data_IF_785406026266
#
_entry.id   IF_785406026266
#
_cell.length_a   1.000
_cell.length_b   1.000
_cell.length_c   1.000
_cell.angle_alpha   90.00
_cell.angle_beta   90.00
_cell.angle_gamma   90.00
#
_symmetry.space_group_name_H-M   'P 1'
#
loop_
_entity.id
_entity.type
_entity.pdbx_description
1 polymer ?
#
# COMPACT_ATOMS: atom_id res chain seq x y z
N UNK A 1 -5.29 -28.69 8.51
CA UNK A 1 -5.24 -27.50 9.64
C UNK A 1 -3.86 -27.33 9.85
N UNK A 2 -3.14 -28.71 9.52
CA UNK A 2 -1.41 -28.49 9.53
C UNK A 2 -0.96 -27.64 8.24
N UNK A 3 -1.35 -27.72 7.17
CA UNK A 3 -1.28 -26.71 5.64
C UNK A 3 -1.29 -25.20 6.49
N UNK A 4 -2.43 -25.02 6.59
CA UNK A 4 -2.71 -23.93 7.38
C UNK A 4 -1.77 -23.17 8.17
N UNK A 5 -1.39 -23.66 9.03
CA UNK A 5 -0.54 -23.35 10.46
C UNK A 5 1.27 -22.56 9.45
N UNK A 6 1.10 -23.76 8.77
CA UNK A 6 2.96 -23.27 7.94
C UNK A 6 2.44 -21.93 6.57
N UNK A 7 1.27 -21.97 6.48
CA UNK A 7 1.45 -20.65 5.82
C UNK A 7 0.85 -19.26 7.03
N UNK A 8 0.66 -19.40 7.89
CA UNK A 8 0.26 -18.72 8.95
C UNK A 8 2.06 -18.69 9.33
N UNK A 9 2.83 -19.20 9.57
CA UNK A 9 4.01 -19.10 10.22
C UNK A 9 4.82 -18.54 9.10
N UNK A 10 4.69 -19.01 7.95
CA UNK A 10 5.28 -18.02 6.75
C UNK A 10 5.26 -16.44 6.41
N UNK A 11 3.50 -16.47 7.04
CA UNK A 11 3.29 -15.24 6.87
C UNK A 11 3.96 -14.40 7.62
N UNK A 12 3.91 -14.82 9.08
CA UNK A 12 3.94 -14.18 10.53
C UNK A 12 5.99 -13.84 10.38
N UNK A 13 6.59 -14.94 9.42
CA UNK A 13 7.70 -14.44 9.29
C UNK A 13 8.69 -12.94 8.98
N UNK A 14 7.65 -12.74 7.48
CA UNK A 14 7.80 -11.79 6.74
C UNK A 14 7.09 -10.48 7.40
N UNK A 15 5.60 -10.93 7.86
CA UNK A 15 5.24 -9.22 8.60
C UNK A 15 6.15 -8.88 10.04
N UNK A 16 6.88 -9.99 10.61
CA UNK A 16 7.94 -9.57 11.94
C UNK A 16 8.83 -8.73 11.25
N UNK A 17 9.43 -9.44 10.23
CA UNK A 17 10.74 -8.26 9.44
C UNK A 17 10.18 -7.05 8.75
N UNK A 18 9.15 -6.82 8.32
CA UNK A 18 8.37 -6.09 8.12
C UNK A 18 8.31 -4.91 9.47
N UNK A 19 7.87 -5.58 10.93
CA UNK A 19 7.86 -4.83 11.47
C UNK A 19 9.03 -4.80 12.07
N UNK A 20 9.77 -4.77 11.77
CA UNK A 20 11.36 -4.87 12.81
C UNK A 20 11.78 -3.61 11.68
N UNK A 21 12.31 -3.73 10.31
CA UNK A 21 12.24 -2.65 9.59
C UNK A 21 11.88 -1.56 9.42
N UNK A 22 10.55 -0.92 10.28
CA UNK A 22 10.25 0.27 10.97
C UNK A 22 10.92 0.41 12.22
N UNK A 23 10.49 -0.59 13.14
CA UNK A 23 11.21 -0.25 14.23
C UNK A 23 12.52 0.25 14.84
N UNK A 24 13.31 -0.54 13.99
CA UNK A 24 14.83 -0.30 14.09
C UNK A 24 14.94 1.47 13.54
N UNK A 25 13.97 1.65 12.75
CA UNK A 25 14.04 3.16 12.10
C UNK A 25 12.86 4.07 13.12
N UNK A 26 12.51 3.93 13.65
CA UNK A 26 11.36 4.50 14.55
C UNK A 26 11.27 3.30 16.17
N UNK A 27 12.14 3.49 17.00
CA UNK A 27 12.08 2.86 18.25
C UNK A 27 11.14 3.35 19.37
N UNK A 28 10.75 4.51 19.11
CA UNK A 28 9.66 5.57 20.23
C UNK A 28 8.32 4.78 19.72
N UNK A 29 8.13 4.25 18.58
CA UNK A 29 6.39 4.43 18.20
C UNK A 29 6.29 3.03 17.59
N UNK A 30 7.17 1.74 18.53
CA UNK A 30 6.74 -0.05 18.51
C UNK A 30 5.35 -0.23 18.66
N UNK A 31 4.70 0.51 19.98
CA UNK A 31 2.90 0.12 19.85
C UNK A 31 2.48 0.60 18.74
N UNK A 32 2.77 1.74 17.95
CA UNK A 32 1.95 2.15 16.73
C UNK A 32 2.20 1.84 15.31
N UNK A 33 3.41 0.78 15.25
CA UNK A 33 3.92 -0.26 14.53
C UNK A 33 3.21 -1.48 14.32
N UNK A 34 3.24 -1.75 15.81
CA UNK A 34 2.44 -3.18 16.25
C UNK A 34 1.28 -3.33 15.51
N UNK A 35 0.10 -2.28 16.14
CA UNK A 35 -1.03 -1.89 15.68
C UNK A 35 -0.90 -1.71 14.22
N UNK A 36 -0.45 -1.54 13.17
CA UNK A 36 -0.49 -1.17 11.69
C UNK A 36 -0.15 -2.83 11.08
N UNK A 37 0.85 -3.36 11.53
CA UNK A 37 1.54 -4.10 11.40
C UNK A 37 0.88 -5.73 11.57
N UNK A 38 0.76 -6.00 12.73
CA UNK A 38 0.38 -7.14 13.13
C UNK A 38 -1.00 -7.71 13.79
N UNK A 39 -1.76 -6.29 14.14
CA UNK A 39 -2.80 -6.25 14.57
C UNK A 39 -4.18 -5.87 13.71
N UNK A 40 -3.85 -5.41 12.47
CA UNK A 40 -4.29 -5.09 11.67
C UNK A 40 -5.45 -6.32 11.40
N UNK A 41 -7.19 -6.76 11.42
CA UNK A 41 -7.78 -7.39 11.73
C UNK A 41 -7.89 -8.11 10.45
N UNK A 42 -7.84 -7.58 9.18
CA UNK A 42 -7.72 -8.18 7.30
C UNK A 42 -6.51 -8.51 7.41
N UNK A 43 -5.79 -7.81 7.40
CA UNK A 43 -4.10 -8.03 7.50
C UNK A 43 -3.65 -9.22 8.04
N UNK A 44 -4.06 -9.44 9.15
CA UNK A 44 -3.86 -10.83 10.06
C UNK A 44 -4.85 -11.96 9.38
N UNK A 45 -5.85 -11.71 9.03
CA UNK A 45 -7.02 -12.85 8.93
C UNK A 45 -6.27 -13.63 7.49
N UNK A 46 -6.41 -12.79 6.57
CA UNK A 46 -6.39 -13.26 5.25
C UNK A 46 -4.96 -13.44 4.97
N UNK A 47 -4.01 -12.75 5.86
CA UNK A 47 -2.66 -13.89 5.49
C UNK A 47 -2.47 -15.14 6.11
N UNK A 48 -3.57 -15.76 6.69
CA UNK A 48 -3.26 -17.22 7.32
C UNK A 48 -4.22 -18.20 6.70
N UNK A 49 -4.60 -17.70 5.27
CA UNK A 49 -5.67 -19.15 5.20
C UNK A 49 -4.51 -19.95 4.11
N UNK A 50 -4.49 -20.87 3.29
CA UNK A 50 -4.08 -21.68 2.02
C UNK A 50 -4.44 -21.03 0.63
N UNK A 51 -3.79 -19.71 0.74
CA UNK A 51 -3.74 -18.62 -0.41
C UNK A 51 -2.57 -18.50 -0.97
N UNK A 52 -2.76 -17.47 -1.93
CA UNK A 52 -1.16 -16.93 -2.58
C UNK A 52 -1.07 -15.84 -1.72
N UNK A 53 -1.71 -15.07 -1.29
CA UNK A 53 -1.67 -13.83 -0.17
C UNK A 53 -0.53 -14.23 0.93
N UNK A 54 -0.55 -15.19 2.26
CA UNK A 54 -0.17 -15.33 2.94
C UNK A 54 1.82 -15.68 2.04
N UNK A 55 2.07 -15.47 1.47
CA UNK A 55 3.35 -16.03 0.87
C UNK A 55 3.62 -14.63 0.29
N UNK A 56 2.70 -14.10 -0.61
CA UNK A 56 3.34 -12.79 -1.33
C UNK A 56 3.60 -11.51 0.39
N UNK A 57 2.64 -11.61 1.01
CA UNK A 57 2.67 -10.81 2.43
C UNK A 57 4.15 -11.22 3.15
N UNK A 58 4.84 -12.49 3.12
CA UNK A 58 5.34 -12.86 3.52
C UNK A 58 7.14 -12.70 2.78
N UNK A 59 6.93 -12.61 1.56
CA UNK A 59 8.09 -12.01 0.63
C UNK A 59 8.03 -10.54 0.22
N UNK A 60 7.01 -9.92 0.95
CA UNK A 60 6.65 -8.32 0.56
C UNK A 60 7.90 -7.78 1.87
N UNK A 61 7.68 -8.57 3.70
CA UNK A 61 8.40 -8.21 4.71
C UNK A 61 9.34 -8.34 4.56
N UNK A 62 10.25 -9.90 3.83
CA UNK A 62 11.47 -10.48 4.19
C UNK A 62 12.13 -9.01 2.62
N UNK A 63 11.60 -8.99 1.80
CA UNK A 63 11.88 -8.42 0.75
C UNK A 63 12.55 -6.27 1.14
N UNK A 64 11.44 -6.17 1.57
CA UNK A 64 11.86 -4.49 2.51
C UNK A 64 12.51 -4.73 3.21
N UNK A 65 12.88 -5.69 4.30
CA UNK A 65 13.95 -5.93 5.21
C UNK A 65 15.91 -6.13 4.82
N UNK A 66 15.87 -7.39 3.90
CA UNK A 66 16.48 -7.68 3.11
C UNK A 66 17.07 -6.64 2.45
N UNK A 67 16.14 -5.83 1.72
CA UNK A 67 16.51 -5.15 0.48
C UNK A 67 17.36 -3.39 1.51
N UNK A 68 16.41 -3.56 2.49
CA UNK A 68 16.87 -2.14 3.41
C UNK A 68 18.41 -2.53 4.06
N UNK A 69 18.65 -3.76 4.84
CA UNK A 69 19.64 -4.59 4.94
C UNK A 69 21.18 -4.19 4.06
N UNK A 70 20.52 -4.59 2.68
CA UNK A 70 21.69 -4.54 1.84
C UNK A 70 22.01 -3.11 1.14
N UNK A 71 21.01 -2.34 1.19
CA UNK A 71 20.72 -0.81 0.63
C UNK A 71 21.32 0.21 1.68
N UNK A 72 20.65 -0.06 3.02
CA UNK A 72 21.47 1.00 4.10
C UNK A 72 22.54 0.57 5.20
N UNK A 73 21.81 -0.84 5.73
CA UNK A 73 22.87 -1.42 6.42
C UNK A 73 24.54 -1.75 6.23
N UNK A 74 24.16 -2.36 4.53
CA UNK A 74 25.38 -2.99 4.23
C UNK A 74 25.85 -4.48 5.36
N UNK A 75 24.98 -5.01 5.58
CA UNK A 75 25.17 -6.50 6.75
C UNK A 75 25.07 -7.47 5.21
N UNK A 76 25.53 -8.47 5.70
CA UNK A 76 24.86 -9.83 5.07
C UNK A 76 24.79 -10.35 3.40
N UNK A 77 25.88 -9.24 2.71
CA UNK A 77 25.70 -8.48 1.72
C UNK A 77 24.66 -9.95 0.47
N UNK A 78 25.86 -11.29 0.77
CA UNK A 78 25.70 -12.16 0.05
C UNK A 78 23.87 -12.57 0.82
N UNK A 79 23.81 -13.34 1.78
CA UNK A 79 22.58 -13.48 2.12
C UNK A 79 21.33 -12.74 2.01
N UNK A 80 21.43 -11.51 2.22
CA UNK A 80 20.56 -10.00 1.48
C UNK A 80 20.64 -10.46 0.08
N UNK A 81 21.04 -10.43 -0.83
CA UNK A 81 21.05 -10.51 -2.12
C UNK A 81 20.03 -11.90 -2.46
N UNK A 82 20.34 -12.63 -1.58
CA UNK A 82 19.81 -14.21 -2.13
C UNK A 82 17.87 -14.18 -1.78
N UNK A 83 18.46 -13.42 -0.62
CA UNK A 83 16.56 -13.39 0.14
C UNK A 83 15.85 -12.31 -1.25
N UNK A 84 16.59 -11.71 -1.33
CA UNK A 84 15.88 -10.04 -2.64
C UNK A 84 15.76 -10.78 -3.60
N UNK A 85 16.48 -12.01 -4.82
CA UNK A 85 16.25 -12.18 -5.77
C UNK A 85 15.22 -13.54 -5.24
N UNK A 86 15.14 -14.16 -4.22
CA UNK A 86 14.51 -15.43 -4.14
C UNK A 86 12.71 -14.83 -3.76
N UNK A 87 12.62 -13.51 -3.61
CA UNK A 87 11.62 -12.67 -2.99
C UNK A 87 11.02 -11.87 -4.30
N UNK A 88 12.08 -11.85 -5.29
CA UNK A 88 11.43 -11.09 -6.48
C UNK A 88 11.25 -12.37 -7.67
N UNK A 89 11.75 -13.38 -7.34
CA UNK A 89 10.90 -14.54 -8.21
C UNK A 89 9.82 -15.60 -7.12
N UNK A 90 9.62 -14.98 -5.94
CA UNK A 90 8.19 -15.23 -5.43
C UNK A 90 7.02 -14.40 -6.21
N UNK A 91 7.63 -12.82 -6.97
CA UNK A 91 6.27 -11.73 -6.77
C UNK A 91 6.10 -12.16 -8.48
N UNK A 92 6.89 -12.75 -9.21
CA UNK A 92 6.52 -13.01 -10.34
C UNK A 92 5.86 -14.42 -10.54
N UNK A 93 5.69 -14.81 -9.67
CA UNK A 93 5.31 -16.10 -9.87
C UNK A 93 3.70 -16.02 -9.42
N UNK A 94 3.90 -15.28 -8.19
CA UNK A 94 2.78 -15.00 -7.83
C UNK A 94 1.51 -13.79 -8.17
N UNK A 95 2.26 -12.58 -7.69
CA UNK A 95 1.26 -11.08 -8.03
C UNK A 95 2.96 -9.97 -8.18
N UNK A 96 3.04 -10.23 -9.65
CA UNK A 96 4.16 -8.77 -10.21
C UNK A 96 3.80 -7.93 -9.48
N UNK A 97 2.76 -7.55 -10.19
CA UNK A 97 1.84 -6.45 -9.35
C UNK A 97 2.43 -5.37 -8.15
N UNK A 98 2.54 -6.15 -6.88
CA UNK A 98 3.09 -5.81 -5.87
C UNK A 98 4.35 -5.19 -6.36
N UNK A 99 5.54 -6.20 -7.12
CA UNK A 99 6.96 -5.60 -6.96
C UNK A 99 7.04 -4.51 -8.16
N UNK A 100 5.96 -4.25 -9.07
CA UNK A 100 6.17 -3.45 -9.61
C UNK A 100 5.02 -1.61 -9.39
N UNK A 101 4.56 -2.10 -7.94
CA UNK A 101 4.21 -0.60 -7.70
C UNK A 101 5.17 -0.36 -5.83
N UNK A 102 5.49 -1.36 -5.35
CA UNK A 102 6.34 -1.70 -4.38
C UNK A 102 8.23 -0.90 -4.63
N UNK A 103 8.57 -1.61 -5.76
CA UNK A 103 9.88 -1.19 -5.86
C UNK A 103 10.24 0.34 -6.20
N UNK A 104 9.58 0.87 -7.06
CA UNK A 104 10.08 2.17 -7.93
C UNK A 104 9.68 2.95 -6.51
N UNK A 105 8.79 2.97 -5.49
CA UNK A 105 8.39 3.60 -4.24
C UNK A 105 9.70 3.42 -3.28
N UNK A 106 10.35 2.21 -3.59
CA UNK A 106 11.07 1.79 -2.28
C UNK A 106 12.50 2.53 -2.89
N UNK A 107 12.83 2.77 -4.36
CA UNK A 107 13.49 3.14 -4.83
C UNK A 107 13.74 4.68 -4.83
N UNK A 108 12.67 5.14 -4.63
CA UNK A 108 12.63 7.06 -4.61
C UNK A 108 13.04 6.47 -2.95
N UNK A 109 12.71 6.27 -2.37
CA UNK A 109 12.88 6.31 -0.75
C UNK A 109 14.47 6.11 -0.17
N UNK A 110 15.11 5.13 -0.87
CA UNK A 110 16.44 5.09 -1.10
C UNK A 110 17.49 6.16 -1.41
N UNK A 111 16.89 6.59 -2.26
CA UNK A 111 17.41 7.70 -3.08
C UNK A 111 17.40 8.78 -2.25
N UNK A 112 16.25 9.19 -1.79
CA UNK A 112 16.13 10.80 -0.62
C UNK A 112 16.55 10.48 0.43
N UNK A 113 16.66 9.36 0.95
CA UNK A 113 17.60 8.89 2.41
C UNK A 113 19.08 9.37 2.14
N UNK A 114 19.24 9.34 1.22
CA UNK A 114 21.02 9.41 1.03
C UNK A 114 20.45 10.81 0.58
N UNK A 115 20.58 12.20 1.27
CA UNK A 115 21.07 13.18 1.55
C UNK A 115 21.61 14.69 0.62
N UNK A 116 23.01 13.44 0.40
CA UNK A 116 24.12 13.86 -0.36
C UNK A 116 23.82 14.31 -1.58
N UNK A 117 22.90 13.41 -2.22
CA UNK A 117 22.82 13.62 -3.68
C UNK A 117 21.38 14.66 -4.08
N UNK A 118 20.45 15.29 -3.52
CA UNK A 118 18.93 15.77 -3.37
C UNK A 118 19.14 16.95 -2.46
N UNK A 119 19.84 18.35 -2.30
CA UNK A 119 19.13 18.91 -1.99
C UNK A 119 18.52 20.00 -2.72
N UNK A 120 18.55 20.17 -3.99
CA UNK A 120 17.76 20.57 -4.84
C UNK A 120 16.25 19.77 -5.00
N UNK A 121 14.96 20.58 -4.47
CA UNK A 121 13.80 20.54 -4.87
C UNK A 121 13.08 20.02 -6.18
N UNK A 122 13.81 20.47 -7.47
CA UNK A 122 13.35 20.22 -8.17
C UNK A 122 13.88 18.65 -9.17
N UNK A 123 14.75 18.48 -8.59
CA UNK A 123 15.39 17.29 -8.45
C UNK A 123 14.84 15.66 -7.94
N UNK A 124 13.99 16.46 -6.60
CA UNK A 124 12.84 15.43 -6.22
C UNK A 124 11.75 15.18 -6.85
N UNK A 125 11.69 16.42 -7.20
CA UNK A 125 10.13 16.35 -8.24
C UNK A 125 9.79 16.13 -9.42
N UNK A 126 11.38 15.97 -9.90
CA UNK A 126 11.70 15.13 -11.13
C UNK A 126 11.13 13.48 -11.03
N UNK A 127 11.75 13.27 -9.69
CA UNK A 127 12.12 12.01 -9.52
C UNK A 127 10.70 11.56 -9.36
N UNK A 128 9.83 12.29 -8.52
CA UNK A 128 8.30 11.50 -7.97
C UNK A 128 7.61 11.67 -9.15
N UNK A 129 8.18 12.36 -10.48
CA UNK A 129 7.13 12.97 -11.81
C UNK A 129 7.74 11.36 -12.51
N UNK A 130 8.68 10.56 -12.36
CA UNK A 130 9.37 9.99 -12.99
C UNK A 130 8.73 8.30 -12.95
N UNK A 131 8.24 8.16 -10.79
CA UNK A 131 7.98 7.14 -10.41
C UNK A 131 5.95 7.38 -10.62
N UNK A 132 5.71 8.40 -10.99
CA UNK A 132 4.51 8.42 -11.28
C UNK A 132 3.98 7.47 -12.77
N UNK A 133 5.13 8.16 -13.77
CA UNK A 133 5.37 7.94 -15.28
C UNK A 133 5.30 6.64 -15.43
N UNK A 134 6.21 6.08 -14.62
CA UNK A 134 7.04 4.72 -14.93
C UNK A 134 6.10 3.54 -13.87
N UNK A 135 5.17 3.84 -13.36
CA UNK A 135 4.13 3.61 -12.75
C UNK A 135 2.97 3.08 -13.56
N UNK A 136 2.27 3.99 -14.25
CA UNK A 136 1.54 4.36 -15.05
C UNK A 136 1.43 3.51 -16.31
N UNK A 137 3.01 3.89 -16.57
CA UNK A 137 3.64 2.85 -18.18
C UNK A 137 3.40 1.24 -17.62
N UNK A 138 3.90 0.80 -16.24
CA UNK A 138 4.13 -0.05 -16.14
C UNK A 138 2.79 -1.20 -15.64
N UNK A 139 2.03 0.12 -15.36
CA UNK A 139 -0.08 -0.50 -14.97
C UNK A 139 -0.47 -0.55 -16.49
N UNK A 140 -0.39 0.41 -17.61
CA UNK A 140 -0.60 -0.29 -18.84
C UNK A 140 0.21 -1.01 -19.14
N UNK A 141 1.50 -1.73 -19.41
CA UNK A 141 1.75 -2.46 -19.87
C UNK A 141 1.80 -4.24 -19.04
N UNK A 142 1.69 -3.85 -17.80
CA UNK A 142 1.15 -5.10 -17.27
C UNK A 142 -0.71 -5.02 -17.71
N UNK A 143 -1.05 -4.42 -17.66
CA UNK A 143 -2.48 -4.29 -18.02
C UNK A 143 -2.83 -5.09 -19.34
N UNK A 144 -1.81 -4.57 -20.14
CA UNK A 144 -2.30 -5.00 -21.77
C UNK A 144 -1.44 -6.77 -21.80
N UNK A 145 -0.53 -7.08 -21.44
CA UNK A 145 -0.22 -8.66 -21.04
C UNK A 145 -1.24 -9.45 -19.92
N UNK A 146 -1.90 -8.97 -18.88
CA UNK A 146 -3.27 -9.98 -18.49
C UNK A 146 -3.84 -9.67 -19.42
N UNK A 147 -4.94 -8.74 -20.71
CA UNK A 147 -5.26 -8.74 -21.97
C UNK A 147 -4.65 -10.21 -22.52
N UNK A 148 -3.58 -10.70 -22.76
CA UNK A 148 -3.45 -11.82 -23.73
C UNK A 148 -2.71 -12.78 -23.02
N UNK A 149 -2.28 -13.18 -21.37
CA UNK A 149 -2.69 -14.08 -20.68
C UNK A 149 -3.66 -14.74 -20.11
N UNK A 150 -4.95 -13.73 -20.02
CA UNK A 150 -6.13 -14.29 -20.18
C UNK A 150 -6.60 -14.95 -21.40
N UNK A 151 -6.65 -14.76 -22.11
CA UNK A 151 -6.99 -15.40 -23.39
C UNK A 151 -5.97 -16.79 -23.62
N UNK A 152 -5.28 -16.89 -23.11
CA UNK A 152 -4.33 -18.10 -23.08
C UNK A 152 -4.68 -19.19 -22.15
N UNK A 153 -5.08 -18.78 -21.08
CA UNK A 153 -5.64 -19.76 -19.50
C UNK A 153 -6.83 -20.00 -19.62
N UNK A 154 -7.90 -19.53 -19.84
CA UNK A 154 -9.41 -19.81 -19.92
C UNK A 154 -9.90 -20.61 -20.91
N UNK A 155 -10.00 -21.45 -21.27
CA UNK A 155 -10.90 -22.03 -22.51
C UNK A 155 -12.05 -21.33 -22.42
N UNK A 156 -12.92 -21.15 -23.19
CA UNK A 156 -14.37 -21.17 -23.63
C UNK A 156 -15.46 -19.94 -23.10
N UNK A 157 -14.82 -19.58 -21.59
CA UNK A 157 -16.14 -18.91 -20.97
C UNK A 157 -15.67 -17.67 -20.19
N UNK A 158 -14.46 -17.12 -20.60
CA UNK A 158 -13.92 -15.55 -20.23
C UNK A 158 -13.50 -14.99 -21.34
N UNK A 159 -13.98 -15.20 -22.34
CA UNK A 159 -13.34 -14.42 -23.56
C UNK A 159 -13.90 -12.96 -22.99
N UNK A 160 -12.99 -12.22 -22.71
CA UNK A 160 -12.95 -10.46 -23.45
C UNK A 160 -12.43 -9.62 -22.37
N UNK A 161 -11.63 -8.50 -23.01
CA UNK A 161 -10.69 -7.74 -21.89
C UNK A 161 -11.34 -6.73 -20.52
N UNK A 162 -10.42 -6.15 -19.86
CA UNK A 162 -10.54 -5.00 -18.58
C UNK A 162 -12.22 -4.42 -18.69
N UNK A 163 -12.21 -3.65 -20.04
CA UNK A 163 -13.54 -2.85 -19.85
C UNK A 163 -14.46 -3.76 -20.29
N UNK A 164 -14.44 -5.51 -20.39
CA UNK A 164 -15.72 -6.23 -20.84
C UNK A 164 -15.49 -6.71 -19.22
N UNK A 165 -14.34 -7.09 -18.73
CA UNK A 165 -14.57 -7.66 -17.24
C UNK A 165 -15.38 -7.01 -16.54
N UNK A 166 -15.38 -5.13 -16.20
CA UNK A 166 -16.56 -4.10 -16.03
C UNK A 166 -17.68 -4.23 -16.56
N UNK A 167 -17.75 -4.65 -17.67
CA UNK A 167 -19.55 -4.74 -18.04
C UNK A 167 -19.85 -6.11 -17.87
N UNK A 168 -19.43 -7.47 -17.66
CA UNK A 168 -19.66 -8.53 -17.27
C UNK A 168 -20.06 -8.52 -15.67
N UNK A 169 -19.31 -7.71 -15.27
CA UNK A 169 -19.64 -7.70 -13.56
C UNK A 169 -20.43 -6.89 -13.46
N UNK A 170 -20.85 -5.54 -14.15
CA UNK A 170 -22.29 -4.86 -13.91
C UNK A 170 -23.83 -6.07 -14.26
N UNK A 171 -23.39 -6.81 -15.42
CA UNK A 171 -24.44 -8.07 -15.56
C UNK A 171 -24.96 -8.85 -14.20
N UNK A 172 -23.24 -9.56 -13.55
CA UNK A 172 -23.29 -10.24 -12.71
C UNK A 172 -23.83 -9.63 -11.36
N UNK A 173 -23.73 -8.32 -11.00
CA UNK A 173 -24.40 -7.19 -10.45
C UNK A 173 -25.92 -7.21 -10.25
N UNK A 174 -26.84 -7.77 -11.34
CA UNK A 174 -27.97 -8.28 -11.38
C UNK A 174 -28.53 -9.35 -11.00
N UNK A 175 -27.37 -10.33 -10.92
CA UNK A 175 -27.35 -11.89 -10.05
C UNK A 175 -27.29 -12.27 -8.82
N UNK A 176 -26.36 -11.21 -8.24
CA UNK A 176 -25.23 -11.46 -7.16
C UNK A 176 -25.70 -10.48 -6.30
N UNK A 177 -26.23 -10.77 -5.16
CA UNK A 177 -27.01 -9.98 -3.95
C UNK A 177 -26.17 -9.11 -3.28
N UNK A 178 -25.83 -8.53 -4.05
CA UNK A 178 -24.92 -6.61 -3.18
C UNK A 178 -22.84 -6.94 -2.83
N UNK A 179 -22.75 -8.24 -3.07
CA UNK A 179 -21.21 -8.36 -3.25
C UNK A 179 -20.14 -7.84 -4.55
N UNK A 180 -20.97 -6.71 -5.04
CA UNK A 180 -20.25 -6.01 -6.52
C UNK A 180 -20.40 -4.84 -6.39
N UNK A 181 -19.80 -4.13 -6.73
CA UNK A 181 -19.49 -2.49 -6.56
C UNK A 181 -19.25 -2.05 -8.12
N UNK A 182 -19.74 -0.87 -8.34
CA UNK A 182 -19.44 -0.32 -9.51
C UNK A 182 -18.66 1.01 -9.29
N UNK A 183 -17.31 1.23 -9.80
CA UNK A 183 -16.74 2.70 -9.66
C UNK A 183 -17.27 3.95 -10.18
N UNK A 184 -18.19 3.30 -11.06
CA UNK A 184 -19.27 4.56 -11.90
C UNK A 184 -18.82 5.22 -13.28
N UNK A 185 -17.33 4.50 -13.59
CA UNK A 185 -16.69 5.15 -14.26
C UNK A 185 -15.73 3.62 -15.17
N UNK A 186 -15.86 3.55 -16.22
CA UNK A 186 -15.71 2.20 -17.34
C UNK A 186 -14.12 2.90 -17.42
N UNK A 187 -12.94 1.80 -17.03
CA UNK A 187 -11.83 1.70 -17.51
C UNK A 187 -11.61 1.85 -18.69
N UNK A 188 -11.61 2.20 -20.40
CA UNK A 188 -11.04 2.01 -21.65
C UNK A 188 -9.48 1.26 -21.72
N UNK A 189 -8.80 1.19 -20.63
CA UNK A 189 -7.55 1.72 -20.82
C UNK A 189 -6.19 2.48 -20.86
N UNK A 190 -6.96 3.55 -21.28
CA UNK A 190 -6.38 4.60 -21.46
C UNK A 190 -5.45 5.41 -20.38
N UNK A 191 -4.68 6.24 -20.48
CA UNK A 191 -4.41 7.22 -19.43
C UNK A 191 -5.19 8.61 -19.27
N UNK A 192 -5.93 8.68 -19.71
CA UNK A 192 -7.07 9.30 -19.27
C UNK A 192 -7.87 9.00 -18.71
N UNK A 193 -8.75 7.67 -19.00
CA UNK A 193 -9.51 7.08 -18.07
C UNK A 193 -9.36 6.82 -16.73
N UNK A 194 -7.91 6.29 -16.77
CA UNK A 194 -7.02 5.78 -15.41
C UNK A 194 -7.10 6.99 -14.29
N UNK A 195 -6.65 8.24 -15.04
CA UNK A 195 -6.90 9.56 -14.42
C UNK A 195 -7.90 10.06 -13.60
N UNK A 196 -9.21 9.81 -14.47
CA UNK A 196 -10.55 9.72 -13.91
C UNK A 196 -11.09 8.63 -12.94
N UNK A 197 -10.69 7.51 -12.74
CA UNK A 197 -11.00 6.21 -12.03
C UNK A 197 -10.00 6.63 -11.12
N UNK A 198 -8.96 7.02 -10.63
CA UNK A 198 -7.93 6.42 -10.29
C UNK A 198 -8.40 7.57 -8.90
N UNK A 199 -9.08 8.18 -8.13
CA UNK A 199 -9.48 8.88 -7.04
C UNK A 199 -10.97 8.01 -6.34
N UNK A 200 -11.56 7.32 -7.39
CA UNK A 200 -12.59 6.66 -7.19
C UNK A 200 -12.05 5.18 -6.64
N UNK A 201 -10.98 4.68 -7.42
CA UNK A 201 -10.32 3.47 -6.91
C UNK A 201 -9.73 3.53 -5.85
N UNK A 202 -8.70 4.57 -5.08
CA UNK A 202 -8.12 4.09 -4.56
C UNK A 202 -9.02 4.95 -2.89
N UNK A 203 -10.30 5.44 -2.73
CA UNK A 203 -11.13 5.71 -1.81
C UNK A 203 -11.84 4.52 -1.62
N UNK A 204 -12.24 3.41 -2.75
CA UNK A 204 -12.78 2.24 -3.20
C UNK A 204 -11.84 0.94 -2.02
N UNK A 205 -10.52 1.65 -2.42
CA UNK A 205 -9.91 0.23 -2.00
C UNK A 205 -9.46 0.54 -0.53
N UNK A 206 -9.15 1.75 0.00
CA UNK A 206 -8.98 2.07 1.14
C UNK A 206 -10.04 1.96 1.87
N UNK A 207 -11.38 2.78 1.80
CA UNK A 207 -12.03 2.90 2.61
C UNK A 207 -13.76 2.07 2.48
N UNK A 208 -13.56 1.07 1.44
CA UNK A 208 -14.58 0.28 1.13
C UNK A 208 -14.40 -1.02 1.56
N UNK A 209 -15.61 -1.77 2.37
CA UNK A 209 -16.95 -1.51 2.27
C UNK A 209 -17.36 -0.05 3.56
N UNK A 210 -18.40 0.12 3.16
CA UNK A 210 -18.54 1.13 3.99
C UNK A 210 -19.76 0.22 4.48
N UNK A 211 -19.75 1.03 6.13
CA UNK A 211 -21.29 0.12 6.56
C UNK A 211 -22.82 -0.44 6.10
N UNK A 212 -23.17 0.71 5.26
CA UNK A 212 -24.67 0.68 4.81
C UNK A 212 -24.16 -0.30 3.41
N UNK A 213 -23.06 -0.81 2.74
CA UNK A 213 -22.68 -1.49 1.93
C UNK A 213 -22.64 -3.06 2.19
N UNK A 214 -22.47 -3.60 3.60
CA UNK A 214 -22.61 -4.87 3.89
C UNK A 214 -23.40 -5.60 4.16
N UNK A 215 -24.03 -6.34 3.44
CA UNK A 215 -24.97 -7.47 3.35
C UNK A 215 -24.43 -8.83 3.77
N UNK A 216 -23.40 -9.01 4.19
CA UNK A 216 -23.07 -10.29 5.03
C UNK A 216 -22.08 -9.69 6.35
N UNK A 217 -21.92 -10.89 7.12
CA UNK A 217 -21.42 -10.22 7.92
C UNK A 217 -19.84 -10.54 8.42
N UNK A 218 -19.46 -11.20 7.19
CA UNK A 218 -17.73 -11.30 6.73
C UNK A 218 -17.80 -9.38 6.48
N UNK A 219 -18.31 -9.22 5.36
CA UNK A 219 -18.23 -7.69 5.04
C UNK A 219 -18.43 -7.01 5.73
N UNK A 220 -19.48 -7.04 7.12
CA UNK A 220 -19.89 -5.94 8.07
C UNK A 220 -18.53 -5.66 8.97
N UNK A 221 -17.55 -7.06 9.01
CA UNK A 221 -16.18 -6.55 9.69
C UNK A 221 -15.80 -5.75 9.84
N UNK A 222 -14.97 -6.34 8.16
CA UNK A 222 -14.44 -5.36 6.75
C UNK A 222 -14.59 -4.37 6.83
N UNK A 223 -16.18 -4.04 7.36
CA UNK A 223 -16.71 -2.38 6.94
C UNK A 223 -16.14 -1.63 8.27
N UNK A 224 -15.63 -2.29 9.52
CA UNK A 224 -15.53 -1.44 10.71
C UNK A 224 -14.61 -1.46 10.86
N UNK A 225 -12.72 -1.99 10.12
CA UNK A 225 -11.67 -1.50 9.50
C UNK A 225 -11.91 -0.59 8.83
N UNK A 226 -12.46 -0.47 7.60
CA UNK A 226 -12.79 0.38 6.71
C UNK A 226 -12.99 1.19 7.20
N UNK A 227 -13.72 1.69 8.04
CA UNK A 227 -14.52 2.97 8.54
C UNK A 227 -13.21 3.69 9.50
N UNK A 228 -12.25 2.36 10.66
CA UNK A 228 -11.69 3.27 11.32
C UNK A 228 -10.33 3.55 10.36
N UNK A 229 -10.56 2.87 9.68
CA UNK A 229 -9.43 3.70 8.46
C UNK A 229 -9.66 4.59 8.14
N UNK A 230 -10.88 5.08 7.87
CA UNK A 230 -11.21 6.66 7.46
C UNK A 230 -11.36 7.27 8.36
N UNK A 231 -11.36 7.07 9.65
CA UNK A 231 -11.71 8.04 10.86
C UNK A 231 -10.44 8.68 11.37
N UNK A 232 -9.05 7.34 11.01
CA UNK A 232 -7.80 7.39 11.41
C UNK A 232 -7.05 8.50 10.54
N UNK A 233 -7.32 8.65 9.36
CA UNK A 233 -7.17 9.72 8.03
C UNK A 233 -7.81 10.71 8.04
N UNK A 234 -8.93 10.92 8.80
CA UNK A 234 -9.58 12.14 9.23
C UNK A 234 -8.81 13.23 9.96
N UNK A 235 -9.21 12.13 11.14
CA UNK A 235 -8.15 12.26 12.76
C UNK A 235 -7.00 13.13 12.50
N UNK A 236 -5.96 12.42 11.36
CA UNK A 236 -4.59 13.06 10.90
C UNK A 236 -4.46 14.38 10.25
N UNK A 237 -5.75 14.46 9.41
CA UNK A 237 -5.80 15.52 8.33
C UNK A 237 -5.93 16.86 9.22
N UNK A 238 -7.25 16.76 10.00
CA UNK A 238 -7.83 17.80 11.47
C UNK A 238 -6.57 17.66 11.84
N UNK A 239 -5.71 17.16 12.63
CA UNK A 239 -4.78 17.26 13.57
C UNK A 239 -4.06 17.66 13.38
N UNK A 240 -3.34 17.84 12.04
CA UNK A 240 -2.18 18.06 11.60
C UNK A 240 -2.51 19.45 10.60
N UNK A 241 -3.60 19.67 9.78
CA UNK A 241 -4.06 20.65 8.94
C UNK A 241 -3.62 19.96 7.41
N UNK A 242 -4.48 20.41 6.70
CA UNK A 242 -4.12 20.47 5.32
C UNK A 242 -2.86 20.35 5.00
N UNK A 243 -2.52 21.83 4.87
CA UNK A 243 -1.40 21.79 4.31
C UNK A 243 -0.09 21.19 5.00
N UNK A 244 0.34 20.79 6.14
CA UNK A 244 1.12 20.08 6.81
C UNK A 244 1.28 18.64 6.67
N UNK A 245 0.18 18.30 6.33
CA UNK A 245 -0.15 16.85 6.36
C UNK A 245 0.72 16.82 4.69
N UNK A 246 0.47 17.22 3.24
CA UNK A 246 1.02 16.88 2.24
C UNK A 246 3.06 17.38 2.44
N UNK A 247 2.99 18.67 3.09
CA UNK A 247 4.50 18.96 3.56
C UNK A 247 5.08 18.13 4.08
N UNK A 248 4.58 17.41 4.64
CA UNK A 248 4.95 16.16 6.00
C UNK A 248 5.48 15.26 4.92
N UNK A 249 4.55 14.82 3.49
CA UNK A 249 4.53 13.91 2.85
C UNK A 249 5.88 14.13 1.81
N UNK A 250 5.92 15.28 1.78
CA UNK A 250 6.78 15.58 0.43
C UNK A 250 8.63 15.61 1.45
N UNK A 251 7.79 16.02 2.31
CA UNK A 251 9.61 16.41 3.16
C UNK A 251 10.32 15.22 3.74
N UNK A 252 9.55 14.15 4.17
CA UNK A 252 9.68 12.81 4.81
C UNK A 252 10.23 11.56 4.22
N UNK A 253 10.93 11.05 3.27
CA UNK A 253 11.30 10.16 3.02
C UNK A 253 10.33 8.69 2.53
N UNK A 254 10.68 8.53 4.40
CA UNK A 254 10.05 6.65 4.76
C UNK A 254 8.34 7.37 4.27
N UNK A 255 8.04 8.20 4.43
CA UNK A 255 6.15 9.05 5.15
C UNK A 255 5.99 8.38 3.10
N UNK A 256 6.98 9.67 2.21
CA UNK A 256 6.55 9.63 0.67
C UNK A 256 6.30 8.01 0.52
N UNK A 257 7.19 6.90 0.65
CA UNK A 257 7.43 5.55 -0.10
C UNK A 257 6.43 5.26 0.69
N UNK A 258 5.72 5.32 1.81
CA UNK A 258 4.38 4.56 2.71
C UNK A 258 3.71 5.06 1.83
N UNK A 259 3.28 6.28 1.48
CA UNK A 259 2.19 6.70 1.04
C UNK A 259 2.44 6.45 -0.98
N UNK A 260 3.17 6.86 -1.28
CA UNK A 260 3.49 6.46 -3.16
C UNK A 260 3.16 4.85 -2.55
N UNK A 261 3.55 4.09 -2.64
CA UNK A 261 3.32 2.41 -2.57
C UNK A 261 1.90 2.27 -2.67
N UNK A 262 1.33 2.82 -1.17
CA UNK A 262 0.02 2.21 -0.64
C UNK A 262 -0.86 2.73 -1.74
N UNK A 263 -0.52 4.06 -1.97
CA UNK A 263 -1.48 4.65 -2.85
C UNK A 263 -1.86 3.96 -4.65
N UNK A 264 -0.58 3.88 -5.16
CA UNK A 264 -0.41 3.50 -6.59
C UNK A 264 -0.88 2.00 -6.23
N UNK A 265 -0.72 1.07 -5.27
CA UNK A 265 -0.93 -0.26 -5.07
C UNK A 265 -2.58 -0.67 -4.47
N UNK A 266 -3.13 0.63 -3.78
CA UNK A 266 -4.54 1.03 -3.80
C UNK A 266 -5.06 1.20 -5.14
N UNK A 267 -4.58 1.98 -6.09
CA UNK A 267 -5.46 2.19 -7.41
C UNK A 267 -5.38 0.69 -8.57
N UNK A 268 -3.99 0.15 -8.60
CA UNK A 268 -4.41 -1.34 -9.03
C UNK A 268 -5.33 -2.37 -8.56
N UNK A 269 -5.46 -2.58 -7.35
CA UNK A 269 -6.48 -3.55 -6.86
C UNK A 269 -7.83 -2.57 -6.61
N UNK A 270 -8.12 -1.74 -7.25
CA UNK A 270 -9.37 -0.68 -7.00
C UNK A 270 -9.69 -0.76 -8.71
N UNK A 271 -8.86 -0.37 -9.27
CA UNK A 271 -9.16 -0.68 -10.59
C UNK A 271 -9.53 -2.13 -11.43
N UNK A 272 -8.96 -3.51 -10.86
CA UNK A 272 -9.21 -4.43 -11.00
C UNK A 272 -10.29 -5.20 -10.79
N UNK A 273 -10.32 -4.82 -9.41
CA UNK A 273 -11.12 -5.98 -8.51
C UNK A 273 -12.43 -5.03 -7.93
N UNK A 274 -13.67 -5.47 -8.52
CA UNK A 274 -14.65 -5.02 -8.09
C UNK A 274 -16.07 -5.81 -7.31
N UNK A 275 -15.15 -6.36 -6.58
CA UNK A 275 -15.67 -7.51 -5.48
C UNK A 275 -15.41 -7.16 -4.16
N UNK A 276 -16.18 -7.09 -3.11
CA UNK A 276 -15.86 -6.92 -1.93
C UNK A 276 -15.01 -7.64 -0.91
N UNK A 277 -15.40 -8.77 -1.13
CA UNK A 277 -14.60 -9.86 -0.69
C UNK A 277 -13.16 -10.28 -1.14
N UNK A 278 -12.81 -9.96 -2.92
CA UNK A 278 -11.69 -10.14 -3.43
C UNK A 278 -10.94 -8.85 -2.92
N UNK A 279 -11.63 -7.63 -2.95
CA UNK A 279 -11.01 -6.43 -2.78
C UNK A 279 -10.04 -6.22 -1.25
N UNK A 280 -10.83 -6.73 -0.16
CA UNK A 280 -10.42 -6.51 0.91
C UNK A 280 -9.23 -7.76 1.19
N UNK A 281 -9.43 -8.74 0.72
CA UNK A 281 -7.98 -9.51 0.51
C UNK A 281 -7.20 -9.11 -0.29
N UNK A 282 -7.42 -8.53 -1.65
CA UNK A 282 -6.28 -8.03 -2.00
C UNK A 282 -5.75 -6.54 -1.86
N UNK A 283 -6.16 -5.70 -0.95
CA UNK A 283 -5.76 -4.49 -0.49
C UNK A 283 -4.68 -4.90 0.86
N UNK A 284 -4.77 -6.08 1.71
CA UNK A 284 -3.61 -6.34 2.58
C UNK A 284 -2.19 -5.96 2.37
N UNK A 285 -1.22 -6.35 1.33
CA UNK A 285 0.14 -5.40 1.04
C UNK A 285 0.20 -4.19 1.12
N UNK A 286 -0.78 -3.21 1.14
CA UNK A 286 -0.87 -1.58 1.31
C UNK A 286 -1.10 -1.00 2.86
N UNK A 287 -2.18 -1.98 3.09
CA UNK A 287 -2.71 -1.76 4.39
C UNK A 287 -1.76 -1.20 5.31
N UNK A 288 -0.86 -1.87 5.86
CA UNK A 288 0.41 -1.65 6.74
C UNK A 288 0.98 -0.01 6.87
N UNK A 289 1.24 -0.22 5.20
CA UNK A 289 2.22 1.26 4.68
C UNK A 289 1.43 2.34 4.97
N UNK A 290 -0.17 2.22 4.69
CA UNK A 290 -0.84 3.24 5.06
C UNK A 290 -0.93 3.55 6.07
N UNK A 291 -1.50 2.92 7.09
CA UNK A 291 -1.35 3.23 8.61
C UNK A 291 -0.26 3.51 9.12
N UNK A 292 0.97 3.07 8.63
CA UNK A 292 2.42 3.31 8.96
C UNK A 292 2.76 5.10 8.83
N UNK A 293 1.99 5.35 7.62
CA UNK A 293 2.08 6.58 7.14
C UNK A 293 1.80 7.05 8.10
N UNK A 294 0.34 6.82 8.63
CA UNK A 294 -0.77 8.20 9.13
C UNK A 294 0.15 8.31 10.96
N UNK A 295 0.68 7.42 11.02
CA UNK A 295 1.28 7.56 12.60
C UNK A 295 2.57 8.07 12.67
N UNK A 296 3.52 8.29 11.13
CA UNK A 296 4.39 8.59 11.06
C UNK A 296 4.39 10.26 10.79
N UNK A 297 3.58 10.78 9.65
CA UNK A 297 2.85 11.99 9.74
C UNK A 297 2.48 12.78 11.03
N UNK A 298 1.68 11.90 12.45
CA UNK A 298 1.25 12.54 13.14
C UNK A 298 2.81 12.53 14.14
N UNK A 299 3.53 11.74 14.10
CA UNK A 299 4.94 11.80 14.83
C UNK A 299 5.75 13.21 14.68
N UNK A 300 5.81 13.28 13.75
CA UNK A 300 6.45 14.24 12.61
C UNK A 300 5.78 15.64 13.14
N UNK A 301 4.73 15.49 13.19
CA UNK A 301 4.04 17.27 13.73
C UNK A 301 3.95 17.26 14.97
N UNK A 302 4.18 16.40 16.30
CA UNK A 302 4.53 16.36 17.69
C UNK A 302 5.79 17.01 17.82
N UNK A 303 6.62 16.05 17.20
CA UNK A 303 8.12 16.33 17.34
C UNK A 303 8.22 17.83 17.05
N UNK A 304 7.48 18.82 15.78
CA UNK A 304 7.74 19.73 15.24
C UNK A 304 7.27 20.88 16.55
N UNK A 305 6.12 20.58 17.06
CA UNK A 305 5.07 21.43 18.17
C UNK A 305 6.55 21.27 19.50
N UNK A 306 7.34 20.09 19.83
CA UNK A 306 7.92 20.55 20.75
C UNK A 306 9.27 21.41 20.43
N UNK A 307 9.55 21.07 19.22
CA UNK A 307 10.96 21.83 19.16
C UNK A 307 10.52 23.10 18.96
N UNK A 308 9.34 23.88 18.63
CA UNK A 308 8.89 25.38 18.76
C UNK A 308 8.95 25.89 20.28
N UNK A 309 8.24 25.02 20.80
CA UNK A 309 7.99 25.73 22.42
C UNK A 309 9.26 26.41 23.11
N UNK A 310 10.87 25.88 23.06
CA UNK A 310 11.70 26.53 24.20
C UNK A 310 11.46 27.36 23.11
N UNK A 311 11.83 27.87 21.42
CA UNK A 311 12.06 29.02 20.44
C UNK A 311 11.05 30.16 21.22
N UNK A 312 9.88 29.76 21.38
CA UNK A 312 8.71 30.78 21.90
C UNK A 312 9.02 31.48 23.15
N UNK A 313 9.49 30.60 24.41
CA UNK A 313 9.81 30.70 25.46
C UNK A 313 11.11 32.14 24.95
N UNK A 314 11.68 31.69 24.70
CA UNK A 314 13.27 32.56 24.50
C UNK A 314 12.78 34.14 24.18
N UNK A 315 11.78 34.25 23.41
CA UNK A 315 11.33 35.40 22.65
C UNK A 315 10.97 36.15 23.80
N UNK A 316 10.02 35.60 24.25
CA UNK A 316 9.00 36.19 25.56
C UNK A 316 10.15 36.68 26.53
N UNK A 317 10.86 35.93 26.90
CA UNK A 317 11.60 36.42 27.96
C UNK A 317 12.91 37.48 27.14
N UNK A 318 13.19 37.68 26.22
CA UNK A 318 14.29 38.48 26.00
C UNK A 318 13.54 39.75 25.91
N UNK A 319 12.23 39.78 25.51
CA UNK A 319 10.99 41.04 25.37
C UNK A 319 10.40 41.44 26.39
N UNK A 320 11.42 41.60 27.57
CA UNK A 320 11.19 42.03 28.94
C UNK A 320 12.31 42.64 29.64
#
# INVERSE_FOLDING_TARGET
MVVNLFFAMLAFSGIWKLYQFFTDQFPQLKKQMAIAILYLPTFTFWSSGILKDPIAVSALGWFTWALYELSVKKKNLILNSAIVLFTIYIFTVIKIYILVAYLPAFAIFLLLKNAQLLKNPLLKFAMILVFIGGTVFGFSSIAARMQDAVIDYAGEDVMEGIGNYQRGYQNKQAKSDGAYFSLGVEFDGTLTSLAKVAPMAVVATLYRPFLWESRNVTTLLSSFESLAMMMLTLYVLIKVGLVRFFVTIIKKPIVLYCLLFSITFALFVGVTTLNFGTLVRYKIPCMPFYVVSLFLILYYDAQRKKNLQPVLRIIVTSGS
#
